data_IF_050546792749
#
_entry.id   IF_050546792749
#
_cell.length_a   1.000
_cell.length_b   1.000
_cell.length_c   1.000
_cell.angle_alpha   90.00
_cell.angle_beta   90.00
_cell.angle_gamma   90.00
#
_symmetry.space_group_name_H-M   'P 1'
#
loop_
_entity.id
_entity.type
_entity.pdbx_description
1 polymer ?
#
# COMPACT_ATOMS: atom_id res chain seq x y z
N UNK A 1 -12.10 0.32 -26.20
CA UNK A 1 -11.35 0.87 -26.06
C UNK A 1 -11.43 1.65 -24.72
N UNK A 2 -11.88 2.65 -24.90
CA UNK A 2 -12.07 3.79 -23.91
C UNK A 2 -13.15 3.48 -22.49
N UNK A 3 -14.68 3.01 -23.29
CA UNK A 3 -15.50 2.49 -22.08
C UNK A 3 -15.39 1.38 -21.27
N UNK A 4 -14.25 0.20 -22.15
CA UNK A 4 -13.62 -0.89 -21.57
C UNK A 4 -12.77 -0.46 -20.16
N UNK A 5 -11.85 0.33 -20.54
CA UNK A 5 -10.45 0.96 -19.73
C UNK A 5 -11.52 1.26 -18.80
N UNK A 6 -12.27 2.33 -18.67
CA UNK A 6 -13.32 3.02 -18.11
C UNK A 6 -13.39 1.99 -16.75
N UNK A 7 -14.90 1.34 -17.48
CA UNK A 7 -15.47 -0.16 -16.63
C UNK A 7 -14.32 -0.97 -15.82
N UNK A 8 -13.74 -0.82 -16.57
CA UNK A 8 -12.18 -1.87 -15.54
C UNK A 8 -11.70 -1.07 -14.26
N UNK A 9 -11.38 0.06 -14.85
CA UNK A 9 -10.94 1.42 -13.69
C UNK A 9 -12.24 0.99 -12.59
N UNK A 10 -13.18 1.62 -13.10
CA UNK A 10 -14.24 1.47 -11.65
C UNK A 10 -14.37 0.25 -11.08
N UNK A 11 -14.20 -1.05 -11.94
CA UNK A 11 -14.56 -2.12 -11.06
C UNK A 11 -13.32 -2.47 -10.18
N UNK A 12 -11.90 -1.84 -10.20
CA UNK A 12 -11.09 -1.60 -9.03
C UNK A 12 -11.22 -0.88 -8.10
N UNK A 13 -11.63 0.36 -8.59
CA UNK A 13 -12.22 1.04 -7.08
C UNK A 13 -13.28 1.17 -6.67
N UNK A 14 -14.29 -0.26 -7.08
CA UNK A 14 -15.55 -0.50 -6.49
C UNK A 14 -15.16 -1.91 -5.33
N UNK A 15 -13.65 -2.23 -5.32
CA UNK A 15 -13.37 -3.26 -4.30
C UNK A 15 -12.85 -2.25 -3.16
N UNK A 16 -12.30 -0.80 -3.13
CA UNK A 16 -12.92 0.17 -1.57
C UNK A 16 -13.67 0.53 -1.91
N UNK A 17 -14.36 1.68 -2.60
CA UNK A 17 -14.79 2.23 -2.44
C UNK A 17 -16.53 1.82 -3.29
N UNK A 18 -17.90 2.04 -2.35
CA UNK A 18 -19.03 1.44 -2.74
C UNK A 18 -19.59 3.01 -2.99
N UNK A 19 -20.48 2.90 -3.89
CA UNK A 19 -21.62 3.91 -4.12
C UNK A 19 -22.39 3.34 -2.91
N UNK A 20 -23.45 4.63 -2.62
CA UNK A 20 -24.44 4.37 -1.34
C UNK A 20 -25.06 5.66 -0.85
N UNK A 21 -25.52 5.90 -0.10
CA UNK A 21 -26.54 7.16 0.73
C UNK A 21 -25.48 7.73 1.08
N UNK A 22 -23.99 7.32 1.37
CA UNK A 22 -23.51 8.43 2.08
C UNK A 22 -22.21 9.15 1.27
N UNK A 23 -22.54 7.97 0.13
CA UNK A 23 -20.98 8.43 -1.28
C UNK A 23 -21.59 8.26 -2.39
N UNK A 24 -20.99 9.45 -3.22
CA UNK A 24 -21.34 9.19 -4.54
C UNK A 24 -19.97 9.44 -5.58
N UNK A 25 -19.32 8.25 -6.31
CA UNK A 25 -18.72 8.33 -7.20
C UNK A 25 -18.93 8.86 -8.59
N UNK A 26 -18.01 10.29 -8.95
CA UNK A 26 -18.14 10.41 -9.97
C UNK A 26 -16.49 10.19 -10.95
N UNK A 27 -16.45 9.89 -12.53
CA UNK A 27 -15.30 10.12 -13.19
C UNK A 27 -15.13 11.25 -12.98
N UNK A 28 -13.82 11.34 -13.16
CA UNK A 28 -12.99 12.88 -13.37
C UNK A 28 -11.56 12.44 -14.55
N UNK A 29 -11.10 13.36 -15.43
CA UNK A 29 -10.01 13.49 -15.88
C UNK A 29 -8.69 13.45 -14.93
N UNK A 30 -8.59 13.87 -13.98
CA UNK A 30 -7.03 14.43 -13.15
C UNK A 30 -7.97 14.68 -11.55
N UNK A 31 -8.04 13.21 -10.64
CA UNK A 31 -7.31 12.11 -10.61
C UNK A 31 -8.45 11.59 -11.59
N UNK A 32 -8.12 9.84 -11.65
CA UNK A 32 -9.44 9.02 -12.39
C UNK A 32 -10.86 9.45 -11.98
N UNK A 33 -11.00 9.29 -10.72
CA UNK A 33 -12.15 9.54 -10.27
C UNK A 33 -12.53 10.30 -9.09
N UNK A 34 -13.58 11.28 -8.45
CA UNK A 34 -14.04 11.63 -7.06
C UNK A 34 -14.56 11.35 -6.29
N UNK A 35 -14.88 11.16 -5.54
CA UNK A 35 -15.46 10.20 -4.04
C UNK A 35 -16.21 11.68 -3.58
N UNK A 36 -17.06 11.59 -3.26
CA UNK A 36 -18.41 12.49 -3.09
C UNK A 36 -18.36 12.46 -1.20
N UNK A 37 -18.96 12.88 -0.24
CA UNK A 37 -19.21 12.88 0.64
C UNK A 37 -20.13 13.76 1.51
N UNK A 38 -21.30 13.84 0.27
CA UNK A 38 -22.26 15.23 0.68
C UNK A 38 -22.82 15.64 2.22
N UNK A 39 -23.24 14.45 2.45
CA UNK A 39 -23.39 14.11 4.53
C UNK A 39 -22.44 14.23 5.45
N UNK A 40 -20.97 14.85 4.73
CA UNK A 40 -20.09 14.89 6.06
C UNK A 40 -20.34 15.72 7.06
N UNK A 41 -19.77 15.57 8.83
CA UNK A 41 -20.44 16.70 9.27
C UNK A 41 -19.33 17.67 9.51
N UNK A 42 -18.08 17.55 8.91
CA UNK A 42 -17.60 18.96 8.92
C UNK A 42 -18.21 19.52 7.30
N UNK A 43 -19.09 19.26 6.36
CA UNK A 43 -19.58 19.97 5.57
C UNK A 43 -19.26 18.58 4.25
N UNK A 44 -19.99 18.94 2.94
CA UNK A 44 -19.26 18.39 2.02
C UNK A 44 -18.18 17.85 1.67
N UNK A 45 -17.02 16.50 1.56
CA UNK A 45 -15.82 16.37 1.21
C UNK A 45 -15.75 16.06 -0.50
N UNK A 46 -14.97 16.53 -0.65
CA UNK A 46 -14.45 15.56 -1.80
C UNK A 46 -13.16 14.91 -2.33
N UNK A 47 -12.93 13.54 -2.18
CA UNK A 47 -11.70 12.93 -2.34
C UNK A 47 -11.21 12.22 -3.97
N UNK A 48 -10.15 12.55 -3.95
CA UNK A 48 -9.64 12.25 -5.45
C UNK A 48 -9.00 11.02 -5.60
N UNK A 49 -9.66 10.43 -6.57
CA UNK A 49 -8.92 8.58 -6.61
C UNK A 49 -8.14 8.80 -8.15
N UNK A 50 -7.04 7.97 -7.41
CA UNK A 50 -6.16 7.45 -8.86
C UNK A 50 -5.79 6.25 -8.63
N UNK A 51 -6.27 5.31 -9.56
CA UNK A 51 -6.28 3.74 -10.02
C UNK A 51 -5.23 3.55 -11.08
N UNK A 52 -4.63 2.59 -10.66
CA UNK A 52 -4.09 2.10 -11.73
C UNK A 52 -3.68 0.78 -11.37
N UNK A 53 -3.24 -0.49 -12.39
CA UNK A 53 -2.76 -2.11 -12.36
C UNK A 53 -0.85 -1.56 -12.10
N UNK A 54 -0.78 -2.72 -11.27
CA UNK A 54 0.60 -3.34 -11.53
C UNK A 54 1.23 -4.37 -12.32
N UNK A 55 2.40 -4.07 -12.44
CA UNK A 55 2.78 -5.14 -13.63
C UNK A 55 4.57 -5.25 -13.44
N UNK A 56 5.25 -6.15 -13.57
CA UNK A 56 6.61 -5.90 -13.95
C UNK A 56 7.12 -5.40 -14.44
N UNK A 57 7.12 -4.97 -15.66
CA UNK A 57 7.05 -4.16 -17.10
C UNK A 57 5.44 -4.41 -18.01
N UNK A 58 6.03 -3.87 -19.10
CA UNK A 58 5.19 -3.50 -19.96
C UNK A 58 4.68 -4.47 -21.45
N UNK A 59 5.81 -5.91 -20.83
CA UNK A 59 5.80 -7.06 -21.92
C UNK A 59 4.68 -7.77 -20.56
N UNK A 60 5.06 -7.76 -19.44
CA UNK A 60 4.52 -8.74 -18.45
C UNK A 60 2.94 -8.18 -18.52
N UNK A 61 2.60 -6.99 -18.86
CA UNK A 61 1.39 -5.87 -18.94
C UNK A 61 0.75 -6.87 -20.27
N UNK A 62 1.36 -6.33 -21.34
CA UNK A 62 0.94 -6.89 -22.72
C UNK A 62 0.46 -8.34 -22.40
N UNK A 63 1.44 -9.62 -21.88
CA UNK A 63 0.55 -10.81 -22.10
C UNK A 63 -0.43 -10.89 -21.30
N UNK A 64 -0.40 -10.40 -20.20
CA UNK A 64 -1.85 -10.31 -19.18
C UNK A 64 -3.18 -9.43 -20.02
N UNK A 65 -3.08 -8.72 -21.01
CA UNK A 65 -4.13 -7.26 -21.19
C UNK A 65 -3.93 -7.96 -22.92
N UNK A 66 -3.38 -8.08 -23.52
CA UNK A 66 -3.60 -8.08 -24.76
C UNK A 66 -4.51 -9.47 -25.17
N UNK A 67 -5.76 -9.76 -25.77
CA UNK A 67 -6.23 -11.17 -26.29
C UNK A 67 -5.34 -11.88 -27.33
N UNK A 68 -5.12 -13.14 -26.89
CA UNK A 68 -4.15 -13.73 -28.62
C UNK A 68 -2.73 -13.01 -27.88
N UNK A 69 -2.51 -12.58 -27.40
CA UNK A 69 -0.82 -11.94 -27.28
C UNK A 69 0.25 -13.22 -27.42
N UNK A 70 0.02 -14.07 -25.88
CA UNK A 70 0.63 -15.75 -26.11
C UNK A 70 0.80 -16.22 -26.93
N UNK A 71 -0.34 -16.28 -27.55
CA UNK A 71 -0.82 -17.43 -28.92
C UNK A 71 0.67 -16.36 -30.37
N UNK A 72 0.39 -15.40 -30.14
CA UNK A 72 1.49 -14.76 -30.99
C UNK A 72 2.93 -15.20 -30.86
N UNK A 73 3.20 -14.84 -29.52
CA UNK A 73 4.42 -14.81 -29.25
C UNK A 73 4.84 -16.09 -29.28
N UNK A 74 4.02 -17.10 -28.96
CA UNK A 74 4.36 -18.32 -28.90
C UNK A 74 4.72 -19.41 -30.44
N UNK A 75 3.64 -18.66 -31.10
CA UNK A 75 3.83 -19.13 -32.62
C UNK A 75 4.61 -18.02 -33.58
N UNK A 76 5.53 -17.00 -32.67
CA UNK A 76 6.36 -16.28 -33.37
C UNK A 76 5.39 -15.66 -35.29
N UNK A 77 4.16 -15.29 -34.52
CA UNK A 77 3.68 -14.49 -35.74
C UNK A 77 3.38 -13.25 -35.65
N UNK A 78 3.79 -12.71 -34.10
CA UNK A 78 3.72 -11.19 -33.91
C UNK A 78 4.13 -10.98 -32.56
N UNK A 79 5.39 -10.74 -32.39
CA UNK A 79 6.03 -9.65 -31.24
C UNK A 79 6.45 -8.59 -30.99
N UNK A 80 6.03 -7.91 -30.17
CA UNK A 80 6.20 -5.91 -30.01
C UNK A 80 7.66 -5.68 -29.75
N UNK A 81 7.90 -4.86 -30.77
CA UNK A 81 9.43 -4.92 -30.73
C UNK A 81 9.68 -4.50 -29.73
N UNK A 82 9.15 -3.49 -29.10
CA UNK A 82 10.11 -3.99 -26.97
C UNK A 82 9.98 -4.99 -26.32
N UNK A 83 9.30 -6.54 -27.06
CA UNK A 83 9.34 -7.56 -26.41
C UNK A 83 10.46 -8.80 -26.95
N UNK A 84 11.19 -8.42 -27.98
CA UNK A 84 12.10 -9.11 -28.61
C UNK A 84 13.29 -9.56 -27.64
N UNK A 85 13.17 -10.56 -27.30
CA UNK A 85 14.29 -11.27 -26.29
C UNK A 85 13.73 -11.12 -24.84
N UNK A 86 12.74 -10.83 -24.53
CA UNK A 86 12.28 -10.93 -23.32
C UNK A 86 11.50 -12.40 -22.82
N UNK A 87 10.81 -12.84 -23.90
CA UNK A 87 10.50 -14.25 -23.65
C UNK A 87 11.12 -15.31 -24.20
N UNK A 88 11.21 -16.43 -23.29
CA UNK A 88 11.76 -17.88 -24.07
C UNK A 88 10.60 -18.30 -24.59
N UNK A 89 10.61 -18.87 -25.62
CA UNK A 89 10.07 -19.75 -25.81
C UNK A 89 10.16 -21.13 -26.64
N UNK A 90 10.11 -22.03 -26.27
CA UNK A 90 10.81 -23.69 -26.32
C UNK A 90 9.50 -24.56 -27.00
N UNK A 91 10.33 -25.32 -28.46
CA UNK A 91 10.18 -26.43 -28.20
C UNK A 91 9.96 -27.57 -27.35
N UNK A 92 8.64 -28.49 -26.86
CA UNK A 92 8.80 -29.48 -26.00
C UNK A 92 8.25 -30.57 -26.95
N UNK A 93 8.65 -31.90 -26.81
CA UNK A 93 7.47 -32.83 -26.71
C UNK A 93 6.64 -33.08 -25.96
N UNK A 94 5.34 -32.88 -25.64
CA UNK A 94 4.49 -33.39 -24.74
C UNK A 94 3.96 -34.99 -24.72
N UNK A 95 4.03 -35.49 -23.23
CA UNK A 95 3.98 -36.42 -23.19
C UNK A 95 2.75 -37.20 -22.32
N UNK A 96 1.04 -37.38 -23.12
CA UNK A 96 0.39 -37.92 -22.13
C UNK A 96 0.20 -39.23 -21.36
N UNK A 97 -0.13 -38.89 -20.00
CA UNK A 97 0.37 -39.77 -19.07
C UNK A 97 1.73 -41.01 -18.85
N UNK A 98 2.53 -40.13 -20.03
CA UNK A 98 4.26 -40.86 -20.11
C UNK A 98 3.89 -42.00 -20.78
N UNK A 99 2.51 -41.57 -22.06
CA UNK A 99 2.54 -42.97 -23.06
C UNK A 99 3.42 -42.13 -24.23
N UNK A 100 4.32 -42.80 -24.54
CA UNK A 100 5.68 -42.44 -25.75
C UNK A 100 4.90 -42.84 -27.06
N UNK A 101 3.52 -43.41 -27.00
CA UNK A 101 3.14 -43.33 -28.60
C UNK A 101 2.26 -42.39 -28.71
N UNK A 102 1.69 -41.18 -27.92
CA UNK A 102 0.68 -40.28 -28.08
C UNK A 102 1.25 -38.98 -27.78
N UNK A 103 2.80 -39.11 -27.79
CA UNK A 103 3.60 -37.73 -27.88
C UNK A 103 3.24 -37.04 -28.96
N UNK A 104 3.03 -35.75 -28.94
CA UNK A 104 3.51 -34.53 -29.85
C UNK A 104 4.15 -33.68 -29.82
N UNK A 105 4.74 -33.14 -30.25
CA UNK A 105 5.28 -31.61 -30.48
C UNK A 105 4.51 -30.16 -30.05
N UNK A 106 4.76 -29.91 -29.11
CA UNK A 106 4.30 -28.19 -28.75
C UNK A 106 5.18 -27.13 -28.53
N UNK A 107 4.91 -25.63 -28.69
CA UNK A 107 5.91 -24.90 -28.59
C UNK A 107 5.13 -24.52 -26.55
N UNK A 108 6.40 -24.12 -26.03
CA UNK A 108 5.97 -23.23 -24.63
C UNK A 108 6.83 -22.28 -24.90
N UNK A 109 5.71 -21.30 -23.65
CA UNK A 109 6.18 -20.35 -22.96
C UNK A 109 6.95 -20.09 -21.86
N UNK A 110 7.90 -19.97 -21.48
CA UNK A 110 8.64 -20.14 -20.17
C UNK A 110 8.31 -18.87 -19.47
N UNK A 111 7.40 -18.29 -18.69
CA UNK A 111 8.13 -17.31 -18.06
C UNK A 111 9.07 -17.19 -17.15
N UNK A 112 9.74 -15.80 -16.73
CA UNK A 112 10.76 -15.01 -16.62
C UNK A 112 10.16 -15.43 -14.77
N UNK A 113 10.69 -16.23 -14.13
CA UNK A 113 10.71 -16.26 -12.52
C UNK A 113 11.19 -14.71 -12.22
N UNK A 114 10.53 -13.86 -11.48
CA UNK A 114 10.26 -12.57 -10.65
C UNK A 114 10.88 -13.12 -9.48
N UNK A 115 11.53 -11.94 -8.45
CA UNK A 115 12.06 -12.09 -6.91
C UNK A 115 10.92 -10.89 -6.71
N UNK A 116 11.01 -10.82 -5.22
CA UNK A 116 10.37 -9.77 -4.80
C UNK A 116 10.95 -8.06 -4.77
N UNK A 117 12.49 -8.33 -5.15
CA UNK A 117 12.85 -7.33 -5.56
C UNK A 117 12.46 -6.79 -6.64
N UNK A 118 12.58 -7.53 -8.08
CA UNK A 118 11.60 -7.18 -9.02
C UNK A 118 10.34 -6.28 -9.06
N UNK A 119 9.67 -7.33 -8.08
CA UNK A 119 8.35 -6.86 -7.25
C UNK A 119 8.23 -5.23 -6.95
N UNK A 120 9.07 -4.92 -6.27
CA UNK A 120 9.20 -3.92 -5.59
C UNK A 120 10.01 -2.79 -6.49
N UNK A 121 10.40 -3.28 -7.54
CA UNK A 121 10.99 -2.11 -8.43
C UNK A 121 9.48 -1.65 -9.15
N UNK A 122 9.11 -2.65 -9.38
CA UNK A 122 8.39 -2.51 -10.64
C UNK A 122 6.86 -1.70 -9.76
N UNK A 123 6.79 -1.56 -8.16
CA UNK A 123 5.93 -0.77 -7.59
C UNK A 123 6.48 0.64 -7.46
N UNK A 124 7.71 0.49 -6.58
CA UNK A 124 8.49 1.99 -7.11
C UNK A 124 8.09 2.74 -8.50
N UNK A 125 8.43 1.85 -9.35
CA UNK A 125 8.18 2.96 -10.62
C UNK A 125 6.53 3.54 -10.66
N UNK A 126 6.06 2.57 -10.50
CA UNK A 126 4.44 2.57 -11.13
C UNK A 126 4.39 4.52 -10.03
N UNK A 127 4.64 3.80 -8.22
CA UNK A 127 4.56 5.27 -7.45
C UNK A 127 4.78 6.27 -7.72
N UNK A 128 6.37 6.11 -8.16
CA UNK A 128 6.68 7.74 -8.49
C UNK A 128 5.74 7.97 -9.72
N UNK A 129 5.99 7.21 -11.05
CA UNK A 129 4.87 7.98 -12.22
C UNK A 129 3.61 8.32 -11.68
N UNK A 130 2.90 7.70 -10.70
CA UNK A 130 1.89 8.73 -10.19
C UNK A 130 1.94 9.53 -8.92
N UNK A 131 3.19 9.57 -8.65
CA UNK A 131 3.25 10.81 -7.64
C UNK A 131 3.80 12.42 -8.48
N UNK A 132 4.11 11.75 -9.83
CA UNK A 132 4.41 13.08 -10.76
C UNK A 132 3.32 13.78 -11.16
N UNK A 133 2.62 12.80 -11.61
CA UNK A 133 0.81 13.14 -12.08
C UNK A 133 0.31 13.62 -11.09
N UNK A 134 0.34 13.75 -9.83
CA UNK A 134 -0.52 14.02 -8.83
C UNK A 134 -0.71 15.50 -8.71
N UNK A 135 0.63 16.24 -9.08
CA UNK A 135 0.92 17.62 -9.27
C UNK A 135 -0.01 18.26 -9.92
N UNK A 136 -0.41 17.52 -11.18
CA UNK A 136 -1.41 18.33 -12.07
C UNK A 136 -3.45 17.91 -11.90
N UNK A 137 -3.64 17.42 -10.17
CA UNK A 137 -4.73 16.95 -10.41
C UNK A 137 -5.16 18.37 -9.75
N UNK A 138 -7.04 18.22 -9.82
CA UNK A 138 -7.95 19.26 -10.02
C UNK A 138 -7.59 20.01 -8.08
N UNK A 139 -8.17 21.38 -8.49
CA UNK A 139 -7.32 22.37 -6.88
C UNK A 139 -8.91 21.79 -5.91
N UNK A 140 -8.95 21.94 -4.95
CA UNK A 140 -9.92 21.96 -3.98
C UNK A 140 -10.30 20.42 -3.17
N UNK A 141 -9.68 19.64 -3.77
CA UNK A 141 -10.05 18.04 -3.41
C UNK A 141 -9.31 17.91 -1.62
N UNK A 142 -10.25 17.26 -0.64
CA UNK A 142 -9.52 17.39 0.62
C UNK A 142 -8.50 16.79 0.94
N UNK A 143 -8.77 15.44 -0.23
CA UNK A 143 -7.11 14.60 -0.07
C UNK A 143 -7.37 13.82 -1.54
N UNK A 144 -6.12 12.97 -1.89
CA UNK A 144 -6.00 12.31 -2.77
C UNK A 144 -5.62 10.56 -2.65
N UNK A 145 -6.09 9.49 -2.69
CA UNK A 145 -5.66 8.10 -2.88
C UNK A 145 -5.33 7.61 -3.86
N UNK A 146 -4.78 6.86 -3.80
CA UNK A 146 -3.85 5.71 -5.04
C UNK A 146 -4.33 4.47 -4.73
N UNK A 147 -5.18 3.99 -5.85
CA UNK A 147 -5.35 2.68 -5.80
C UNK A 147 -4.11 2.07 -6.57
N UNK A 148 -3.80 0.96 -6.04
CA UNK A 148 -2.64 -0.06 -7.16
C UNK A 148 -2.73 -1.27 -6.54
N UNK A 149 -3.94 -1.95 -8.27
CA UNK A 149 -4.28 -3.76 -8.36
C UNK A 149 -3.36 -4.19 -8.74
N UNK A 150 -2.52 -5.33 -7.63
CA UNK A 150 -1.84 -6.53 -7.97
C UNK A 150 -2.35 -7.31 -9.00
N UNK A 151 -1.92 -6.77 -10.30
CA UNK A 151 -2.30 -7.97 -11.18
C UNK A 151 -1.20 -9.21 -11.81
N UNK A 152 -0.05 -9.18 -10.67
CA UNK A 152 1.14 -9.88 -10.55
C UNK A 152 0.68 -11.11 -9.54
N UNK A 153 0.23 -11.07 -8.58
CA UNK A 153 -0.23 -11.63 -7.31
C UNK A 153 0.91 -11.80 -6.49
N UNK A 154 1.63 -10.75 -6.90
CA UNK A 154 3.28 -11.80 -6.22
C UNK A 154 3.01 -12.24 -4.51
N UNK A 155 1.96 -11.51 -3.52
CA UNK A 155 1.50 -11.84 -2.31
C UNK A 155 0.81 -13.12 -2.28
N UNK A 156 0.51 -13.62 -3.53
CA UNK A 156 -0.84 -14.82 -3.32
C UNK A 156 -0.71 -16.12 -2.29
N UNK A 157 1.15 -16.32 -2.35
CA UNK A 157 1.54 -17.72 -1.66
C UNK A 157 1.89 -17.11 0.09
N UNK A 158 1.86 -15.30 -0.15
CA UNK A 158 2.62 -15.11 1.29
C UNK A 158 1.43 -14.84 2.47
N UNK A 159 1.35 -15.01 3.53
CA UNK A 159 0.74 -15.08 4.72
C UNK A 159 0.36 -13.30 5.01
N UNK A 160 -0.67 -12.72 5.48
CA UNK A 160 -0.78 -11.73 5.92
C UNK A 160 -0.53 -11.12 6.62
N UNK A 161 -0.03 -12.15 8.07
CA UNK A 161 0.65 -11.45 8.74
C UNK A 161 2.22 -11.31 8.59
N UNK A 162 2.58 -11.96 7.33
CA UNK A 162 4.35 -11.78 6.65
C UNK A 162 4.19 -10.74 5.72
N UNK A 163 3.31 -10.17 5.68
CA UNK A 163 3.05 -8.88 4.26
C UNK A 163 4.01 -8.10 4.78
N UNK A 164 4.30 -7.45 5.53
CA UNK A 164 5.30 -6.14 6.08
C UNK A 164 6.87 -6.43 6.20
N UNK A 165 6.99 -7.78 6.33
CA UNK A 165 8.44 -8.37 6.37
C UNK A 165 9.10 -8.45 4.78
N UNK A 166 7.94 -8.98 4.24
CA UNK A 166 7.97 -9.42 2.48
C UNK A 166 8.32 -8.34 1.85
N UNK A 167 7.20 -7.41 1.92
CA UNK A 167 7.23 -6.13 1.04
C UNK A 167 8.30 -4.85 1.80
N UNK A 168 8.06 -4.28 2.85
CA UNK A 168 8.79 -3.27 3.14
C UNK A 168 10.25 -3.40 2.95
N UNK A 169 10.86 -2.52 2.74
CA UNK A 169 12.30 -2.37 3.09
C UNK A 169 12.71 -0.70 3.36
N UNK A 170 13.80 0.05 3.64
CA UNK A 170 14.41 1.17 3.83
C UNK A 170 13.39 2.18 2.49
N UNK A 171 13.74 1.62 1.15
CA UNK A 171 13.82 1.97 0.06
C UNK A 171 12.04 2.21 -0.04
N UNK A 172 11.54 1.28 -0.05
CA UNK A 172 9.84 1.46 0.01
C UNK A 172 9.31 2.21 1.11
N UNK A 173 9.48 1.77 2.12
CA UNK A 173 8.98 2.59 3.72
C UNK A 173 9.42 4.40 2.89
N UNK A 174 10.46 4.84 2.59
CA UNK A 174 10.99 6.27 1.98
C UNK A 174 9.67 6.98 1.17
N UNK A 175 9.46 5.97 0.36
CA UNK A 175 9.07 6.40 -1.16
C UNK A 175 7.58 6.03 -0.69
N UNK A 176 6.95 5.35 0.27
CA UNK A 176 5.66 5.70 0.39
C UNK A 176 5.25 6.98 1.68
N UNK A 177 6.31 6.93 2.27
CA UNK A 177 6.33 8.17 3.25
C UNK A 177 6.31 9.26 2.27
N UNK A 178 7.07 9.67 1.70
CA UNK A 178 7.32 10.84 0.62
C UNK A 178 5.96 11.02 -0.42
N UNK A 179 5.58 10.08 -0.57
CA UNK A 179 4.05 9.96 -1.22
C UNK A 179 3.15 10.61 -1.13
N UNK A 180 2.61 12.35 -1.98
CA UNK A 180 2.13 13.05 -2.11
C UNK A 180 0.24 12.53 -1.72
N UNK A 181 -0.07 11.06 -1.76
CA UNK A 181 -1.20 10.90 -1.55
C UNK A 181 -1.21 10.25 0.02
N UNK A 182 -1.93 10.78 0.24
CA UNK A 182 -2.66 10.46 2.13
C UNK A 182 -2.72 9.22 2.24
N UNK A 183 -3.27 8.45 1.46
CA UNK A 183 -2.79 6.74 1.44
C UNK A 183 -2.82 6.14 0.04
N UNK A 184 -2.27 5.19 -0.10
CA UNK A 184 -1.47 4.42 -1.09
C UNK A 184 -2.51 2.78 -0.83
N UNK A 185 -3.55 2.42 -1.25
CA UNK A 185 -4.26 1.30 -1.28
C UNK A 185 -3.86 0.02 -2.46
N UNK A 186 -2.83 -0.69 -1.94
CA UNK A 186 -2.18 -2.37 -2.80
C UNK A 186 -3.74 -3.05 -2.72
N UNK A 187 -3.92 -3.67 -3.84
CA UNK A 187 -5.02 -4.60 -3.89
C UNK A 187 -4.85 -5.91 -4.68
N UNK A 188 -4.62 -6.99 -3.59
CA UNK A 188 -3.69 -8.12 -3.64
C UNK A 188 -4.65 -9.05 -3.38
N UNK A 189 -3.96 -10.74 -3.18
CA UNK A 189 -4.80 -11.85 -2.59
C UNK A 189 -3.62 -12.10 -1.44
N UNK A 190 -3.92 -13.02 -1.08
CA UNK A 190 -2.80 -13.86 0.29
C UNK A 190 -3.48 -15.14 0.65
N UNK A 191 -2.53 -16.26 1.20
CA UNK A 191 -2.89 -17.50 1.42
C UNK A 191 -3.23 -18.98 0.48
N UNK A 192 -2.86 -18.57 -0.30
CA UNK A 192 -3.67 -19.37 -1.85
C UNK A 192 -4.89 -19.14 -2.04
N UNK A 193 -5.99 -18.01 -1.84
CA UNK A 193 -6.97 -18.08 -1.49
C UNK A 193 -7.68 -17.22 -2.86
N UNK A 194 -8.56 -17.50 -3.67
CA UNK A 194 -9.26 -16.39 -4.51
C UNK A 194 -9.62 -15.19 -4.04
N UNK A 195 -9.90 -14.91 -2.60
CA UNK A 195 -10.11 -13.42 -2.07
C UNK A 195 -8.95 -12.39 -2.30
N UNK A 196 -9.82 -11.48 -2.74
CA UNK A 196 -8.79 -10.06 -2.76
C UNK A 196 -8.82 -9.44 -1.31
N UNK A 197 -7.72 -8.53 -0.88
CA UNK A 197 -7.53 -7.71 -0.23
C UNK A 197 -7.18 -6.41 -0.28
N UNK A 198 -7.81 -5.17 0.09
CA UNK A 198 -6.87 -4.40 -0.19
C UNK A 198 -6.41 -3.89 1.32
N UNK A 199 -4.80 -3.47 0.50
CA UNK A 199 -3.88 -2.91 1.93
C UNK A 199 -3.86 -1.81 2.01
N UNK A 200 -4.23 -0.66 3.27
CA UNK A 200 -3.56 0.66 3.26
C UNK A 200 -1.52 0.56 3.92
N UNK A 201 -0.77 1.12 2.87
CA UNK A 201 0.30 1.01 2.78
C UNK A 201 0.78 1.96 3.73
N UNK A 202 0.35 3.10 3.66
CA UNK A 202 0.72 4.45 4.68
C UNK A 202 0.32 3.93 6.49
N UNK A 203 -0.87 3.24 6.65
CA UNK A 203 -1.77 2.54 7.58
C UNK A 203 -0.26 1.36 8.53
N UNK A 204 0.15 0.55 7.71
CA UNK A 204 1.23 -0.72 7.61
C UNK A 204 2.23 0.07 8.26
N UNK A 205 2.75 1.05 7.47
CA UNK A 205 3.90 1.83 7.64
C UNK A 205 4.06 2.66 9.12
N UNK A 206 3.23 3.58 9.36
CA UNK A 206 3.16 3.59 10.97
C UNK A 206 2.50 3.17 12.45
N UNK A 207 1.91 1.39 11.76
CA UNK A 207 1.81 0.79 12.83
C UNK A 207 3.01 -0.06 12.82
N UNK A 208 3.86 -0.25 11.76
CA UNK A 208 5.36 -1.05 11.51
C UNK A 208 6.06 0.02 12.81
N UNK A 209 6.35 1.79 12.82
CA UNK A 209 6.96 2.28 13.50
C UNK A 209 6.76 2.29 14.79
N UNK A 210 5.41 2.16 15.19
CA UNK A 210 4.80 2.19 16.43
C UNK A 210 5.52 0.82 17.09
N UNK A 211 5.37 -0.21 16.19
CA UNK A 211 5.38 -1.76 17.23
C UNK A 211 7.25 -1.55 17.18
N UNK A 212 8.07 -0.82 16.22
CA UNK A 212 9.56 -1.42 16.18
C UNK A 212 10.08 -0.10 17.94
N UNK A 213 9.05 0.48 18.07
CA UNK A 213 9.64 1.97 19.09
C UNK A 213 9.18 0.91 20.49
N UNK A 214 7.65 0.58 20.05
CA UNK A 214 7.24 -0.23 21.60
C UNK A 214 8.33 -1.47 21.75
N UNK A 215 8.73 -2.44 20.87
CA UNK A 215 9.70 -3.47 20.99
C UNK A 215 11.01 -3.16 21.48
N UNK A 216 11.18 -1.38 20.78
CA UNK A 216 12.61 -1.34 21.57
C UNK A 216 12.65 -0.68 23.09
N UNK A 217 11.53 -0.05 23.86
CA UNK A 217 11.38 0.50 24.62
C UNK A 217 11.16 -0.84 25.73
N UNK A 218 10.82 -2.11 25.06
CA UNK A 218 10.31 -3.22 26.05
C UNK A 218 11.74 -3.78 26.15
N UNK A 219 12.09 -4.36 25.03
CA UNK A 219 13.82 -5.00 25.42
C UNK A 219 14.77 -3.89 25.64
N UNK A 220 14.62 -3.02 26.39
CA UNK A 220 15.98 -1.72 27.03
C UNK A 220 14.81 -1.68 28.42
N UNK A 221 13.81 -2.72 28.55
CA UNK A 221 13.55 -1.79 29.94
C UNK A 221 13.51 0.15 30.19
N UNK A 222 12.92 0.25 29.11
CA UNK A 222 12.73 1.84 29.02
C UNK A 222 11.51 2.54 30.05
N UNK A 223 10.69 1.78 29.97
CA UNK A 223 9.26 1.98 30.51
C UNK A 223 9.77 2.56 31.81
N UNK A 224 10.32 2.31 32.88
CA UNK A 224 10.35 3.56 33.49
C UNK A 224 11.07 4.52 33.79
N UNK A 225 12.28 4.70 32.39
CA UNK A 225 13.00 5.69 32.43
C UNK A 225 11.84 7.27 31.41
N UNK A 226 10.62 6.61 30.96
CA UNK A 226 9.39 7.25 30.52
C UNK A 226 9.04 8.38 31.98
N UNK A 227 8.58 7.33 32.88
CA UNK A 227 7.71 7.73 34.07
C UNK A 227 8.68 8.89 34.82
N UNK A 228 10.58 8.32 35.13
CA UNK A 228 11.17 9.34 36.10
C UNK A 228 11.03 10.76 35.19
N UNK A 229 11.37 10.75 33.36
CA UNK A 229 11.14 11.83 32.77
C UNK A 229 9.73 12.85 32.33
N UNK A 230 8.62 12.08 33.22
CA UNK A 230 6.99 12.62 32.79
C UNK A 230 7.11 12.74 31.06
N UNK A 231 7.17 11.96 30.28
CA UNK A 231 7.27 11.53 28.90
C UNK A 231 6.11 10.29 28.57
N UNK A 232 5.23 10.89 28.00
CA UNK A 232 4.39 9.55 27.19
C UNK A 232 5.01 8.75 26.36
N UNK A 233 4.61 7.46 26.26
CA UNK A 233 4.93 6.90 25.03
C UNK A 233 5.02 7.38 23.58
N UNK A 234 3.88 8.34 23.31
CA UNK A 234 3.06 8.81 22.24
C UNK A 234 3.87 10.29 21.87
N UNK A 235 4.85 10.73 22.97
CA UNK A 235 5.33 11.78 23.19
C UNK A 235 6.76 11.61 22.12
N UNK A 236 7.25 10.20 22.60
CA UNK A 236 8.37 9.72 22.08
C UNK A 236 8.76 8.78 20.82
N UNK A 237 7.04 8.43 20.70
CA UNK A 237 6.34 7.93 19.09
C UNK A 237 6.69 9.51 18.08
N UNK A 238 5.54 10.38 18.81
CA UNK A 238 6.40 11.70 17.81
C UNK A 238 7.38 12.24 17.55
N UNK A 239 8.10 11.92 18.75
CA UNK A 239 9.65 12.42 18.36
C UNK A 239 10.28 11.46 17.04
N UNK A 240 10.33 10.05 17.08
CA UNK A 240 10.42 8.86 16.35
C UNK A 240 9.91 9.35 14.76
N UNK A 241 8.77 9.91 14.79
CA UNK A 241 8.19 10.14 13.56
C UNK A 241 8.85 11.51 12.87
N UNK A 242 9.42 12.62 13.88
CA UNK A 242 9.67 13.94 13.10
C UNK A 242 11.50 13.77 12.82
N UNK A 243 12.00 12.89 13.94
CA UNK A 243 13.43 12.36 13.83
C UNK A 243 13.57 11.43 12.46
N UNK A 244 12.65 10.72 12.35
CA UNK A 244 12.49 9.92 11.00
C UNK A 244 12.18 10.92 8.78
N UNK A 245 12.05 12.24 9.79
CA UNK A 245 11.31 12.80 8.92
C UNK A 245 9.70 12.62 7.98
N UNK A 246 9.43 12.10 8.91
CA UNK A 246 7.64 12.46 8.80
C UNK A 246 6.66 13.35 8.77
N UNK A 247 6.30 13.92 7.19
CA UNK A 247 5.41 15.17 7.73
C UNK A 247 4.27 15.60 8.12
N UNK A 248 4.04 16.07 8.59
CA UNK A 248 2.80 16.92 9.43
C UNK A 248 2.28 15.94 10.49
N UNK A 249 3.52 15.76 11.54
CA UNK A 249 3.10 14.72 12.63
C UNK A 249 2.48 15.96 13.71
N UNK A 250 1.54 15.13 14.20
CA UNK A 250 0.17 15.97 14.93
C UNK A 250 -0.27 15.31 16.19
N UNK A 251 -0.68 16.11 17.04
CA UNK A 251 -1.64 16.04 18.05
C UNK A 251 -2.88 16.04 18.13
N UNK A 252 -3.93 14.91 17.75
CA UNK A 252 -5.19 14.95 17.99
C UNK A 252 -5.86 14.64 19.00
N UNK A 253 -7.22 15.06 19.47
CA UNK A 253 -7.99 14.69 20.80
C UNK A 253 -9.09 14.27 19.62
N UNK A 254 -9.49 12.65 20.27
CA UNK A 254 -10.62 12.01 19.21
C UNK A 254 -11.16 11.68 20.60
N UNK A 255 -12.34 11.80 20.82
CA UNK A 255 -13.17 11.14 21.91
C UNK A 255 -13.01 11.55 23.44
N UNK A 256 -11.96 12.38 23.85
CA UNK A 256 -11.29 12.86 24.92
C UNK A 256 -10.01 11.73 24.61
N UNK A 257 -9.47 10.77 23.81
CA UNK A 257 -7.97 10.46 23.71
C UNK A 257 -7.26 11.56 23.39
N UNK A 258 -6.01 11.58 23.67
CA UNK A 258 -5.06 12.36 22.83
C UNK A 258 -4.08 10.92 22.42
N UNK A 259 -4.26 11.56 20.97
CA UNK A 259 -3.44 10.42 19.93
C UNK A 259 -2.38 11.19 18.71
N UNK A 260 -1.08 10.68 18.81
CA UNK A 260 -0.46 10.98 17.85
C UNK A 260 -0.11 10.55 16.56
N UNK A 261 -0.13 11.38 15.29
CA UNK A 261 -0.43 10.52 14.06
C UNK A 261 0.72 11.63 13.05
N UNK A 262 0.54 11.05 12.03
CA UNK A 262 0.91 11.60 10.72
C UNK A 262 -0.06 11.28 9.71
N UNK A 263 -0.36 12.29 8.62
CA UNK A 263 -1.38 12.34 7.54
C UNK A 263 -2.49 12.44 7.95
N UNK A 264 -2.87 11.12 7.85
CA UNK A 264 -4.36 10.37 8.25
C UNK A 264 -4.56 9.40 9.20
N UNK A 265 -4.05 8.64 9.97
CA UNK A 265 -3.59 7.80 10.88
C UNK A 265 -3.04 8.64 12.22
N UNK A 266 -4.05 8.17 13.54
CA UNK A 266 -3.01 8.41 14.17
C UNK A 266 -3.49 7.40 15.45
N UNK A 267 -2.11 7.17 16.50
CA UNK A 267 -2.48 6.12 17.17
C UNK A 267 -2.24 6.85 18.86
N UNK A 268 -2.50 6.28 19.57
CA UNK A 268 -2.73 6.14 21.14
C UNK A 268 -2.40 4.78 22.04
N UNK A 269 -1.14 5.49 22.68
CA UNK A 269 -0.65 4.09 23.41
C UNK A 269 -1.33 4.25 24.79
N UNK A 270 -2.33 3.35 25.87
CA UNK A 270 -3.07 3.37 26.88
C UNK A 270 -2.17 2.96 28.00
N UNK A 271 -1.27 3.78 28.53
CA UNK A 271 -0.05 2.87 29.97
C UNK A 271 -1.14 1.99 30.35
N UNK A 272 -2.12 2.10 30.96
CA UNK A 272 -2.37 1.66 31.63
C UNK A 272 -3.18 0.02 31.45
N UNK A 273 -3.31 0.16 30.29
CA UNK A 273 -4.27 -1.02 29.72
C UNK A 273 -3.03 -1.65 28.65
N UNK A 274 -1.76 -1.04 28.61
CA UNK A 274 -0.84 -1.78 27.24
C UNK A 274 -1.70 -1.73 26.36
N UNK A 275 -2.88 -1.27 25.55
CA UNK A 275 -3.77 -1.40 24.67
C UNK A 275 -3.02 -0.16 23.76
N UNK A 276 -3.25 -0.42 22.12
CA UNK A 276 -3.46 0.44 21.46
C UNK A 276 -4.64 1.13 20.94
N UNK A 277 -4.68 1.88 20.39
CA UNK A 277 -6.48 2.54 19.96
C UNK A 277 -5.45 3.22 18.46
N UNK A 278 -6.05 2.60 17.56
CA UNK A 278 -5.95 3.67 15.62
C UNK A 278 -7.00 4.30 15.57
N UNK A 279 -7.04 5.73 14.88
CA UNK A 279 -8.11 6.50 14.32
C UNK A 279 -7.53 6.95 13.18
N UNK A 280 -8.50 6.34 12.06
CA UNK A 280 -8.33 6.72 10.39
C UNK A 280 -9.28 8.03 10.48
N UNK A 281 -8.63 8.96 10.39
CA UNK A 281 -9.26 10.34 9.69
C UNK A 281 -9.91 10.67 8.56
N UNK A 282 -10.40 9.49 7.63
CA UNK A 282 -11.04 9.33 6.26
C UNK A 282 -12.44 8.95 6.60
N UNK A 283 -13.05 9.62 5.51
CA UNK A 283 -12.94 11.17 5.03
C UNK A 283 -12.32 12.23 5.78
N UNK A 284 -11.17 13.29 5.19
CA UNK A 284 -10.79 14.15 6.81
C UNK A 284 -11.92 14.31 7.87
N UNK A 285 -11.39 13.96 9.01
CA UNK A 285 -12.16 14.22 10.04
C UNK A 285 -12.97 15.14 10.83
N UNK A 286 -11.71 15.92 11.04
CA UNK A 286 -11.18 16.88 12.13
C UNK A 286 -10.49 17.91 11.93
N UNK A 287 -11.42 19.04 12.52
CA UNK A 287 -11.59 20.43 12.69
C UNK A 287 -10.18 21.07 13.89
N UNK A 288 -9.78 20.55 14.89
CA UNK A 288 -9.03 20.67 16.15
C UNK A 288 -8.12 19.76 15.79
N UNK A 289 -7.04 20.17 15.15
CA UNK A 289 -5.18 20.29 15.62
C UNK A 289 -4.50 20.82 16.03
N UNK A 290 -3.99 20.38 16.45
CA UNK A 290 -2.37 21.02 16.82
C UNK A 290 -1.18 20.66 16.41
N UNK A 291 -0.40 21.03 16.05
CA UNK A 291 1.33 20.89 15.28
C UNK A 291 2.14 20.54 16.74
N UNK A 292 2.34 19.20 16.50
CA UNK A 292 2.94 18.82 17.49
C UNK A 292 4.67 19.51 18.02
N UNK A 293 5.02 19.91 18.91
CA UNK A 293 6.13 20.30 19.05
C UNK A 293 6.70 19.34 20.06
N UNK A 294 7.96 19.03 19.94
CA UNK A 294 8.58 17.94 20.94
C UNK A 294 9.14 19.10 22.08
N UNK A 295 8.08 18.74 23.06
CA UNK A 295 8.71 19.79 24.22
C UNK A 295 9.70 19.21 25.15
N UNK A 296 9.26 17.85 24.86
CA UNK A 296 10.56 17.11 25.51
C UNK A 296 11.91 16.45 25.29
N UNK A 297 12.59 16.07 25.04
CA UNK A 297 13.82 14.68 23.72
C UNK A 297 13.92 13.53 24.37
N UNK A 298 13.77 12.86 24.24
CA UNK A 298 13.81 11.37 25.01
C UNK A 298 15.27 10.89 23.70
N UNK A 299 14.98 11.31 23.18
CA UNK A 299 16.63 10.56 22.12
C UNK A 299 17.50 11.73 22.16
N UNK A 300 18.80 11.69 22.45
CA UNK A 300 20.05 12.52 22.04
C UNK A 300 20.19 11.18 20.37
N UNK A 301 21.10 12.34 20.23
CA UNK A 301 21.26 11.57 18.21
C UNK A 301 21.99 10.73 18.86
N UNK A 302 23.13 10.40 19.66
CA UNK A 302 23.75 9.10 19.85
C UNK A 302 22.55 7.67 20.28
N UNK A 303 21.57 7.95 20.99
CA UNK A 303 20.76 7.26 21.03
C UNK A 303 20.15 6.52 20.80
N UNK A 304 19.56 7.93 19.42
CA UNK A 304 18.47 7.89 18.42
C UNK A 304 18.84 6.51 17.39
N UNK A 305 20.58 7.12 17.05
CA UNK A 305 21.50 6.65 16.07
C UNK A 305 20.93 4.73 16.27
N UNK A 306 21.21 4.80 17.62
CA UNK A 306 21.05 2.64 18.39
C UNK A 306 19.83 2.82 18.49
N UNK A 307 18.63 3.23 18.32
CA UNK A 307 17.60 3.04 18.57
C UNK A 307 17.14 2.41 16.61
N UNK A 308 17.77 3.48 15.60
CA UNK A 308 17.64 2.99 14.35
C UNK A 308 18.51 1.86 14.04
N UNK A 309 19.34 1.46 14.54
CA UNK A 309 20.44 0.32 14.14
C UNK A 309 19.82 -0.91 15.08
N UNK A 310 19.35 -0.96 16.25
CA UNK A 310 18.90 -1.80 16.75
C UNK A 310 17.09 -2.53 16.18
N UNK A 311 16.95 -1.66 15.44
CA UNK A 311 15.35 -2.02 14.69
C UNK A 311 14.81 -2.11 13.46
N UNK A 312 16.43 -1.90 12.55
CA UNK A 312 17.09 -1.69 11.67
C UNK A 312 16.30 -2.61 10.54
N UNK A 313 16.14 -4.03 11.10
CA UNK A 313 15.48 -5.04 10.21
C UNK A 313 14.28 -5.76 10.87
N UNK A 314 13.45 -5.03 12.29
CA UNK A 314 12.66 -5.55 13.08
C UNK A 314 11.72 -4.96 12.18
N UNK A 315 10.88 -5.85 12.10
CA UNK A 315 9.69 -5.40 11.09
C UNK A 315 8.38 -6.37 12.09
N UNK A 316 6.81 -5.61 12.62
CA UNK A 316 6.23 -6.01 13.05
C UNK A 316 5.32 -6.85 11.68
N UNK A 317 4.98 -8.37 12.81
CA UNK A 317 3.83 -9.12 12.11
C UNK A 317 2.18 -8.72 12.85
N UNK A 318 1.68 -8.53 11.73
CA UNK A 318 0.05 -8.68 12.34
C UNK A 318 -0.84 -8.42 10.60
N UNK A 319 -1.91 -9.18 11.37
CA UNK A 319 -3.00 -9.26 9.75
C UNK A 319 -2.95 -7.49 9.11
N UNK A 320 -2.39 -7.68 7.89
CA UNK A 320 -3.03 -6.75 6.83
C UNK A 320 -3.74 -6.87 6.19
N UNK A 321 -4.50 -5.18 5.48
CA UNK A 321 -5.77 -5.65 4.53
C UNK A 321 -6.91 -5.77 5.43
N UNK A 322 -8.23 -5.54 4.61
CA UNK A 322 -9.47 -5.55 5.01
C UNK A 322 -9.31 -6.05 3.37
N UNK A 323 -11.01 -7.31 3.59
CA UNK A 323 -11.71 -7.96 2.62
C UNK A 323 -12.33 -6.84 1.55
N UNK A 324 -12.18 -6.89 0.19
CA UNK A 324 -12.62 -6.27 -0.65
C UNK A 324 -13.83 -6.42 -0.89
N UNK A 325 -14.94 -5.37 -1.14
CA UNK A 325 -16.07 -5.77 -1.69
C UNK A 325 -16.36 -6.51 -2.48
N UNK A 326 -17.34 -7.89 -3.14
CA UNK A 326 -17.76 -8.53 -4.15
C UNK A 326 -17.75 -7.70 -4.35
N UNK A 327 -17.43 -7.88 -6.05
CA UNK A 327 -17.88 -7.16 -7.15
C UNK A 327 -18.92 -8.04 -7.72
N UNK A 328 -19.80 -7.39 -7.72
CA UNK A 328 -21.40 -7.89 -8.02
C UNK A 328 -21.03 -8.25 -9.12
N UNK A 329 -21.24 -9.54 -10.18
CA UNK A 329 -20.61 -9.96 -11.45
C UNK A 329 -22.34 -9.44 -12.32
N UNK A 330 -22.04 -8.30 -12.42
CA UNK A 330 -23.77 -7.79 -13.15
C UNK A 330 -23.47 -8.32 -14.64
#
# INVERSE_FOLDING_TARGET
>A
MVVEKERKELSILSRIFKEGNDCEILKSERPDFIVTYPRHFVGGISVGIEVTELYYNDSSARLKNKEGYIKNVIDGSYIHKDDKGEFNVQEVTYLPQGVMSKAFKTKILIEKKYTIDDYRRAFLHTLRKKNKKRTKYQVGLAQTCLVIYDREKYFSKISKQDFVSAFFNSYIMDEIKESPFEEIYLITSFNGGPEEFYVQLKYCLLQNEQARLLDYLASNSLFPKLVDLRISVDDVFAEVLIKKGYLGVRKHRCNDVEAIGCVRYSFNFNESSGRISVFDGFPVLQSDTENFIVAKSFFSDKSFNRFLKDTSARFASFNVGFETFETCNS
#
